data_IF_102257018942
#
_entry.id   IF_102257018942
#
_cell.length_a   1.000
_cell.length_b   1.000
_cell.length_c   1.000
_cell.angle_alpha   90.00
_cell.angle_beta   90.00
_cell.angle_gamma   90.00
#
_symmetry.space_group_name_H-M   'P 1'
#
loop_
_entity.id
_entity.type
_entity.pdbx_description
1 polymer ?
2 branched ?
3 non-polymer ?
4 non-polymer ?
5 water ?
#
# COMPACT_ATOMS: atom_id res chain seq x y z
N UNK A 1 16.22 2.59 2.94
CA UNK A 1 14.99 2.54 3.84
C UNK A 1 14.28 3.84 3.70
N UNK A 2 13.01 3.88 4.16
CA UNK A 2 12.30 5.14 4.23
C UNK A 2 11.70 5.26 5.61
N UNK A 3 11.36 6.47 6.03
CA UNK A 3 10.85 6.71 7.36
C UNK A 3 9.70 7.72 7.41
N UNK A 4 8.86 7.58 8.41
CA UNK A 4 7.80 8.56 8.68
C UNK A 4 7.53 8.66 10.17
N UNK A 5 7.50 9.90 10.67
CA UNK A 5 7.19 10.19 12.06
C UNK A 5 5.85 10.89 12.19
N UNK A 6 5.00 10.32 13.02
CA UNK A 6 3.67 10.90 13.25
C UNK A 6 3.80 12.16 14.17
N UNK A 7 4.84 12.20 14.96
CA UNK A 7 5.01 13.36 15.89
C UNK A 7 5.42 14.61 15.06
N UNK A 8 4.51 15.58 15.00
CA UNK A 8 4.79 16.81 14.25
C UNK A 8 4.36 16.66 12.79
N UNK A 9 3.79 15.50 12.45
CA UNK A 9 3.46 15.23 11.01
C UNK A 9 2.36 16.22 10.52
N UNK A 10 2.46 16.57 9.26
CA UNK A 10 1.43 17.38 8.60
C UNK A 10 1.27 16.94 7.15
N UNK A 11 0.35 17.58 6.40
CA UNK A 11 0.23 17.13 5.00
C UNK A 11 1.50 17.16 4.23
N UNK A 12 2.34 18.17 4.53
CA UNK A 12 3.59 18.32 3.83
C UNK A 12 4.58 17.13 4.14
N UNK A 13 4.79 16.82 5.42
CA UNK A 13 5.73 15.80 5.80
C UNK A 13 5.24 14.37 5.33
N UNK A 14 3.93 14.21 5.33
CA UNK A 14 3.33 12.90 4.87
C UNK A 14 3.61 12.81 3.38
N UNK A 15 3.39 13.95 2.64
CA UNK A 15 3.69 13.93 1.19
C UNK A 15 5.18 13.62 0.86
N UNK A 16 6.10 14.12 1.70
CA UNK A 16 7.50 13.78 1.55
C UNK A 16 7.77 12.27 1.77
N UNK A 17 7.13 11.67 2.80
CA UNK A 17 7.26 10.22 3.03
C UNK A 17 6.74 9.41 1.77
N UNK A 18 5.62 9.81 1.27
CA UNK A 18 4.99 9.04 0.18
C UNK A 18 5.88 9.19 -1.07
N UNK A 19 6.44 10.41 -1.21
CA UNK A 19 7.42 10.58 -2.35
C UNK A 19 8.64 9.67 -2.14
N UNK A 20 9.19 9.67 -0.91
CA UNK A 20 10.31 8.77 -0.57
C UNK A 20 10.00 7.28 -0.83
N UNK A 21 8.76 6.85 -0.47
CA UNK A 21 8.36 5.45 -0.62
C UNK A 21 8.32 5.10 -2.15
N UNK A 22 7.68 5.97 -2.94
CA UNK A 22 7.69 5.78 -4.40
C UNK A 22 9.09 5.67 -4.98
N UNK A 23 9.93 6.59 -4.54
CA UNK A 23 11.34 6.69 -5.11
C UNK A 23 12.24 5.61 -4.66
N UNK A 24 11.81 4.85 -3.62
CA UNK A 24 12.57 3.71 -3.17
C UNK A 24 12.26 2.44 -3.97
N UNK A 25 11.22 2.48 -4.82
CA UNK A 25 10.87 1.28 -5.56
C UNK A 25 11.59 1.33 -6.92
N UNK A 26 12.33 0.29 -7.25
CA UNK A 26 13.16 0.32 -8.46
C UNK A 26 12.37 0.17 -9.69
N UNK A 27 12.87 0.84 -10.77
CA UNK A 27 12.31 0.63 -12.07
C UNK A 27 13.40 0.81 -13.14
N UNK A 28 13.20 0.15 -14.30
CA UNK A 28 14.13 0.37 -15.45
C UNK A 28 13.46 1.00 -16.65
N UNK A 29 12.13 1.14 -16.59
CA UNK A 29 11.36 1.60 -17.69
C UNK A 29 10.15 2.39 -17.10
N UNK A 30 9.67 3.39 -17.85
CA UNK A 30 8.37 3.99 -17.59
C UNK A 30 7.45 3.69 -18.74
N UNK A 31 6.18 3.52 -18.45
CA UNK A 31 5.19 3.21 -19.48
C UNK A 31 4.14 4.35 -19.35
N UNK A 32 3.95 5.06 -20.46
CA UNK A 32 3.19 6.32 -20.44
C UNK A 32 3.54 7.25 -19.27
N UNK A 33 4.85 7.41 -19.06
CA UNK A 33 5.47 8.32 -18.09
C UNK A 33 5.23 7.83 -16.60
N UNK A 34 4.76 6.61 -16.48
CA UNK A 34 4.54 5.96 -15.13
C UNK A 34 5.57 4.84 -14.92
N UNK A 35 6.35 4.89 -13.78
CA UNK A 35 7.28 3.84 -13.46
C UNK A 35 6.67 2.47 -13.47
N UNK A 36 7.34 1.55 -14.14
CA UNK A 36 6.97 0.16 -14.25
C UNK A 36 7.73 -0.64 -13.26
N UNK A 37 7.02 -1.20 -12.26
CA UNK A 37 7.72 -2.03 -11.28
C UNK A 37 8.41 -3.25 -11.91
N UNK A 38 9.53 -3.67 -11.29
CA UNK A 38 10.29 -4.83 -11.84
C UNK A 38 9.55 -6.19 -11.80
N UNK A 39 9.78 -7.04 -12.81
CA UNK A 39 9.16 -8.35 -12.85
C UNK A 39 9.57 -9.17 -11.61
N UNK A 40 10.84 -9.03 -11.19
CA UNK A 40 11.34 -9.79 -10.00
C UNK A 40 12.62 -9.21 -9.53
N UNK A 41 12.96 -9.40 -8.24
CA UNK A 41 14.20 -8.92 -7.64
C UNK A 41 14.62 -10.08 -6.71
N UNK A 42 15.90 -10.51 -6.81
CA UNK A 42 16.34 -11.74 -6.11
C UNK A 42 16.97 -11.33 -4.80
N UNK A 43 16.71 -12.14 -3.77
CA UNK A 43 17.36 -11.97 -2.48
C UNK A 43 16.73 -10.92 -1.60
N UNK A 44 17.51 -10.37 -0.68
CA UNK A 44 17.02 -9.41 0.25
C UNK A 44 16.61 -8.07 -0.42
N UNK A 45 17.19 -7.79 -1.63
CA UNK A 45 16.90 -6.54 -2.35
C UNK A 45 15.43 -6.39 -2.75
N UNK A 46 14.69 -7.48 -2.61
CA UNK A 46 13.27 -7.47 -2.94
C UNK A 46 12.43 -6.93 -1.78
N UNK A 47 13.07 -6.42 -0.73
CA UNK A 47 12.27 -5.89 0.39
C UNK A 47 12.71 -4.52 0.83
N UNK A 48 11.78 -3.58 0.78
CA UNK A 48 12.04 -2.24 1.32
C UNK A 48 11.61 -2.23 2.79
N UNK A 49 12.38 -1.58 3.63
CA UNK A 49 12.02 -1.42 5.06
C UNK A 49 11.50 -0.01 5.29
N UNK A 50 10.27 0.09 5.82
CA UNK A 50 9.70 1.36 6.21
C UNK A 50 9.71 1.50 7.73
N UNK A 51 10.38 2.52 8.20
CA UNK A 51 10.40 2.74 9.65
C UNK A 51 9.33 3.74 10.01
N UNK A 52 8.28 3.27 10.70
CA UNK A 52 7.22 4.16 11.12
C UNK A 52 7.23 4.44 12.62
N UNK A 53 6.97 5.70 12.98
CA UNK A 53 7.03 6.11 14.39
C UNK A 53 5.72 6.74 14.80
N UNK A 54 5.16 6.22 15.88
CA UNK A 54 3.94 6.77 16.41
C UNK A 54 4.22 8.12 17.11
N UNK A 55 3.18 8.76 17.55
CA UNK A 55 3.31 10.11 18.14
C UNK A 55 4.25 10.13 19.37
N UNK A 56 4.34 9.01 20.05
CA UNK A 56 5.17 8.84 21.28
C UNK A 56 6.53 8.41 20.94
N UNK A 57 6.79 8.21 19.65
CA UNK A 57 8.17 7.89 19.23
C UNK A 57 8.51 6.38 19.22
N UNK A 58 7.54 5.54 19.55
CA UNK A 58 7.74 4.09 19.42
C UNK A 58 7.65 3.70 17.95
N UNK A 59 8.24 2.58 17.56
CA UNK A 59 8.42 2.32 16.12
C UNK A 59 8.22 0.85 15.72
N UNK A 60 7.76 0.67 14.48
CA UNK A 60 7.77 -0.63 13.87
C UNK A 60 8.48 -0.48 12.54
N UNK A 61 9.07 -1.56 12.06
CA UNK A 61 9.65 -1.58 10.73
C UNK A 61 8.78 -2.50 9.87
N UNK A 62 8.31 -1.96 8.75
CA UNK A 62 7.43 -2.75 7.85
C UNK A 62 8.23 -3.17 6.60
N UNK A 63 8.14 -4.43 6.27
CA UNK A 63 8.82 -4.95 5.05
C UNK A 63 7.87 -4.98 3.89
N UNK A 64 8.27 -4.30 2.80
CA UNK A 64 7.46 -4.16 1.60
C UNK A 64 8.17 -4.83 0.37
N UNK A 65 7.44 -5.64 -0.37
CA UNK A 65 7.97 -6.28 -1.56
C UNK A 65 7.98 -5.14 -2.66
N UNK A 66 9.18 -4.86 -3.20
CA UNK A 66 9.40 -3.70 -4.15
C UNK A 66 8.80 -3.89 -5.58
N UNK A 67 8.39 -5.11 -5.90
CA UNK A 67 7.82 -5.44 -7.15
C UNK A 67 6.33 -5.27 -7.19
N UNK A 68 5.65 -5.20 -6.00
CA UNK A 68 4.18 -5.13 -6.09
C UNK A 68 3.55 -4.23 -4.94
N UNK A 69 4.47 -3.68 -4.14
CA UNK A 69 4.15 -2.83 -2.93
C UNK A 69 3.32 -3.59 -1.89
N UNK A 70 3.48 -4.89 -1.82
CA UNK A 70 2.69 -5.72 -0.86
C UNK A 70 3.46 -5.71 0.45
N UNK A 71 2.73 -5.48 1.57
CA UNK A 71 3.43 -5.55 2.84
C UNK A 71 3.56 -7.06 3.17
N UNK A 72 4.71 -7.47 3.57
CA UNK A 72 4.97 -8.91 3.87
C UNK A 72 4.84 -9.19 5.40
N UNK A 73 5.30 -8.23 6.21
CA UNK A 73 5.35 -8.40 7.67
C UNK A 73 6.00 -7.21 8.29
N UNK A 74 6.23 -7.27 9.59
CA UNK A 74 6.82 -6.06 10.26
C UNK A 74 7.51 -6.56 11.51
N UNK A 75 8.40 -5.73 12.03
CA UNK A 75 9.10 -5.98 13.27
C UNK A 75 8.63 -4.99 14.35
N UNK A 76 8.39 -5.52 15.52
CA UNK A 76 7.89 -4.68 16.64
C UNK A 76 8.70 -5.12 17.86
N UNK A 77 9.61 -4.27 18.30
CA UNK A 77 10.53 -4.68 19.33
C UNK A 77 11.29 -5.86 18.74
N UNK A 78 11.27 -6.96 19.47
CA UNK A 78 12.15 -8.14 19.21
C UNK A 78 11.33 -9.25 18.62
N UNK A 79 10.08 -8.95 18.20
CA UNK A 79 9.20 -9.94 17.60
C UNK A 79 8.91 -9.56 16.18
N UNK A 80 9.09 -10.51 15.27
CA UNK A 80 8.66 -10.28 13.85
C UNK A 80 7.32 -10.90 13.64
N UNK A 81 6.52 -10.35 12.69
CA UNK A 81 5.17 -10.86 12.38
C UNK A 81 5.10 -10.93 10.86
N UNK A 82 4.57 -12.03 10.32
CA UNK A 82 4.43 -12.16 8.85
C UNK A 82 3.07 -12.68 8.50
N UNK A 83 2.53 -12.23 7.36
CA UNK A 83 1.28 -12.80 6.90
C UNK A 83 1.41 -14.31 6.62
N UNK A 84 0.25 -14.98 6.64
CA UNK A 84 0.24 -16.44 6.48
C UNK A 84 0.06 -16.72 4.97
N UNK A 85 1.15 -16.59 4.23
CA UNK A 85 1.18 -16.71 2.76
C UNK A 85 2.59 -16.97 2.24
N UNK A 86 2.73 -17.67 1.14
CA UNK A 86 4.06 -18.09 0.74
C UNK A 86 5.08 -16.98 0.48
N UNK A 87 4.64 -15.88 -0.11
CA UNK A 87 5.47 -14.71 -0.36
C UNK A 87 5.98 -14.15 0.93
N UNK A 88 5.14 -14.15 1.99
CA UNK A 88 5.60 -13.63 3.25
C UNK A 88 6.57 -14.56 3.93
N UNK A 89 6.29 -15.88 3.90
CA UNK A 89 7.21 -16.84 4.45
C UNK A 89 8.53 -16.72 3.78
N UNK A 90 8.53 -16.57 2.45
CA UNK A 90 9.82 -16.35 1.73
C UNK A 90 10.52 -15.09 2.21
N UNK A 91 9.78 -13.97 2.35
CA UNK A 91 10.38 -12.76 2.92
C UNK A 91 11.03 -12.98 4.29
N UNK A 92 10.44 -13.84 5.10
CA UNK A 92 10.96 -14.07 6.48
C UNK A 92 12.34 -14.76 6.46
N UNK A 93 12.71 -15.25 5.28
CA UNK A 93 14.09 -15.78 5.12
C UNK A 93 15.14 -14.71 4.99
N UNK A 94 14.70 -13.48 4.69
CA UNK A 94 15.57 -12.38 4.42
C UNK A 94 15.49 -11.23 5.42
N UNK A 95 14.29 -10.90 5.93
CA UNK A 95 14.20 -9.72 6.80
C UNK A 95 13.93 -10.06 8.29
N UNK A 96 14.45 -9.22 9.19
CA UNK A 96 14.16 -9.31 10.63
C UNK A 96 14.64 -10.66 11.16
N UNK A 97 15.64 -11.22 10.49
CA UNK A 97 16.26 -12.49 10.95
C UNK A 97 16.75 -12.37 12.44
N UNK A 98 17.19 -11.19 12.87
CA UNK A 98 17.67 -11.03 14.22
C UNK A 98 16.58 -10.96 15.33
N UNK A 99 15.29 -11.00 14.97
CA UNK A 99 14.22 -11.06 15.96
C UNK A 99 14.35 -12.29 16.88
N UNK A 100 14.04 -12.11 18.14
CA UNK A 100 13.98 -13.23 19.07
C UNK A 100 12.93 -14.26 18.72
N UNK A 101 11.80 -13.83 18.22
CA UNK A 101 10.71 -14.75 17.87
C UNK A 101 9.97 -14.30 16.62
N UNK A 102 9.42 -15.25 15.88
CA UNK A 102 8.68 -14.92 14.67
C UNK A 102 7.31 -15.45 14.81
N UNK A 103 6.29 -14.56 14.79
CA UNK A 103 4.91 -15.01 14.77
C UNK A 103 4.35 -14.94 13.38
N UNK A 104 3.69 -15.99 12.95
CA UNK A 104 2.92 -15.99 11.71
C UNK A 104 1.50 -15.58 12.05
N UNK A 105 1.08 -14.45 11.46
CA UNK A 105 -0.32 -13.99 11.65
C UNK A 105 -1.32 -15.00 11.13
N UNK A 106 -2.46 -15.07 11.80
CA UNK A 106 -3.56 -15.95 11.38
C UNK A 106 -4.44 -15.28 10.33
N UNK A 107 -3.83 -14.99 9.19
CA UNK A 107 -4.48 -14.65 7.98
C UNK A 107 -3.41 -14.24 6.98
N UNK A 108 -3.74 -14.36 5.72
CA UNK A 108 -2.91 -13.75 4.64
C UNK A 108 -3.14 -12.24 4.58
N UNK A 109 -2.43 -11.58 3.67
CA UNK A 109 -2.52 -10.14 3.55
C UNK A 109 -3.53 -9.54 2.63
N UNK A 110 -4.36 -10.39 2.04
CA UNK A 110 -5.39 -9.81 1.19
C UNK A 110 -6.58 -9.17 1.88
N UNK A 111 -7.09 -8.14 1.21
CA UNK A 111 -8.13 -7.33 1.81
C UNK A 111 -9.31 -8.19 2.34
N UNK A 112 -9.71 -9.20 1.55
CA UNK A 112 -10.87 -9.99 1.96
C UNK A 112 -10.58 -10.75 3.28
N UNK A 113 -9.46 -11.43 3.34
CA UNK A 113 -9.06 -12.11 4.55
C UNK A 113 -8.87 -11.19 5.73
N UNK A 114 -8.27 -10.04 5.50
CA UNK A 114 -8.09 -9.09 6.62
C UNK A 114 -9.40 -8.56 7.15
N UNK A 115 -10.37 -8.30 6.22
CA UNK A 115 -11.67 -7.77 6.61
C UNK A 115 -12.42 -8.80 7.48
N UNK A 116 -12.25 -10.06 7.12
CA UNK A 116 -12.86 -11.18 7.90
C UNK A 116 -12.31 -11.18 9.34
N UNK A 117 -10.98 -11.13 9.46
CA UNK A 117 -10.30 -11.11 10.75
C UNK A 117 -10.67 -9.92 11.57
N UNK A 118 -10.84 -8.77 10.90
CA UNK A 118 -11.08 -7.52 11.62
C UNK A 118 -12.54 -7.40 12.03
N UNK A 119 -13.42 -8.12 11.29
CA UNK A 119 -14.83 -8.09 11.62
C UNK A 119 -15.58 -6.95 10.91
N UNK A 120 -14.88 -6.20 10.04
CA UNK A 120 -15.55 -5.13 9.30
C UNK A 120 -14.87 -4.90 7.95
N UNK A 121 -15.65 -4.43 6.94
CA UNK A 121 -15.03 -4.12 5.65
C UNK A 121 -14.28 -2.79 5.73
N UNK A 122 -13.39 -2.55 4.77
CA UNK A 122 -12.65 -1.26 4.64
C UNK A 122 -13.57 -0.02 4.67
N UNK A 123 -14.73 -0.11 3.99
CA UNK A 123 -15.68 0.98 3.96
C UNK A 123 -16.08 1.54 5.30
N UNK A 124 -15.97 0.74 6.34
CA UNK A 124 -16.39 1.17 7.69
C UNK A 124 -15.24 1.53 8.62
N UNK A 125 -13.99 1.39 8.13
CA UNK A 125 -12.84 1.63 9.00
C UNK A 125 -12.23 3.01 8.65
N UNK A 126 -12.31 3.96 9.60
CA UNK A 126 -11.75 5.27 9.32
C UNK A 126 -10.22 5.18 9.10
N UNK A 127 -9.73 6.03 8.17
CA UNK A 127 -8.31 6.11 7.90
C UNK A 127 -7.86 7.58 7.95
N UNK A 128 -6.57 7.79 8.05
CA UNK A 128 -6.09 9.12 8.25
C UNK A 128 -4.77 8.96 8.99
N UNK A 129 -4.12 10.11 9.23
CA UNK A 129 -2.91 10.09 10.02
C UNK A 129 -3.13 9.68 11.52
N UNK A 130 -4.21 10.18 12.14
CA UNK A 130 -4.42 9.67 13.53
C UNK A 130 -4.66 8.17 13.55
N UNK A 131 -5.36 7.62 12.56
CA UNK A 131 -5.59 6.19 12.50
C UNK A 131 -4.28 5.43 12.28
N UNK A 132 -3.36 6.00 11.52
CA UNK A 132 -2.04 5.37 11.38
C UNK A 132 -1.24 5.36 12.68
N UNK A 133 -1.33 6.46 13.45
CA UNK A 133 -0.70 6.44 14.80
C UNK A 133 -1.27 5.31 15.65
N UNK A 134 -2.60 5.15 15.57
CA UNK A 134 -3.25 4.06 16.35
C UNK A 134 -2.75 2.72 15.86
N UNK A 135 -2.63 2.59 14.53
CA UNK A 135 -2.30 1.27 13.95
C UNK A 135 -0.91 0.87 14.41
N UNK A 136 0.06 1.81 14.39
CA UNK A 136 1.43 1.53 14.82
C UNK A 136 1.39 1.06 16.30
N UNK A 137 0.68 1.82 17.12
CA UNK A 137 0.51 1.46 18.54
C UNK A 137 -0.05 0.06 18.72
N UNK A 138 -1.06 -0.28 17.97
CA UNK A 138 -1.74 -1.59 18.05
C UNK A 138 -0.71 -2.68 17.69
N UNK A 139 0.07 -2.45 16.62
CA UNK A 139 1.00 -3.51 16.15
C UNK A 139 2.17 -3.76 17.08
N UNK A 140 2.38 -2.83 18.02
CA UNK A 140 3.52 -2.96 18.91
C UNK A 140 3.44 -4.17 19.87
N UNK A 141 2.21 -4.57 20.17
CA UNK A 141 2.00 -5.78 20.99
C UNK A 141 0.92 -6.65 20.40
N UNK A 142 1.24 -7.94 20.30
CA UNK A 142 0.39 -8.82 19.47
C UNK A 142 -1.07 -8.89 19.94
N UNK A 143 -1.97 -8.73 19.00
CA UNK A 143 -3.39 -8.92 19.18
C UNK A 143 -3.91 -9.12 17.77
N UNK A 144 -4.27 -10.39 17.41
CA UNK A 144 -4.37 -10.68 15.93
C UNK A 144 -5.66 -10.04 15.35
N UNK A 145 -6.73 -10.00 16.15
CA UNK A 145 -7.97 -9.28 15.72
C UNK A 145 -7.76 -7.78 15.55
N UNK A 146 -7.15 -7.13 16.54
CA UNK A 146 -6.86 -5.63 16.47
C UNK A 146 -5.84 -5.39 15.36
N UNK A 147 -4.89 -6.32 15.20
CA UNK A 147 -3.84 -6.14 14.17
C UNK A 147 -4.46 -6.16 12.75
N UNK A 148 -5.50 -6.98 12.53
CA UNK A 148 -6.14 -6.99 11.18
C UNK A 148 -6.64 -5.60 10.77
N UNK A 149 -7.35 -4.93 11.67
CA UNK A 149 -7.83 -3.59 11.39
C UNK A 149 -6.64 -2.63 11.24
N UNK A 150 -5.64 -2.78 12.12
CA UNK A 150 -4.54 -1.86 12.06
C UNK A 150 -3.86 -2.00 10.62
N UNK A 151 -3.75 -3.22 10.15
CA UNK A 151 -3.06 -3.50 8.92
C UNK A 151 -3.87 -2.99 7.73
N UNK A 152 -5.18 -3.08 7.81
CA UNK A 152 -6.00 -2.43 6.80
C UNK A 152 -5.77 -0.92 6.75
N UNK A 153 -5.54 -0.27 7.92
CA UNK A 153 -5.18 1.15 7.93
C UNK A 153 -3.79 1.36 7.37
N UNK A 154 -2.87 0.52 7.77
CA UNK A 154 -1.48 0.70 7.38
C UNK A 154 -1.27 0.53 5.87
N UNK A 155 -1.90 -0.48 5.31
CA UNK A 155 -1.82 -0.72 3.88
C UNK A 155 -2.35 0.44 3.06
N UNK A 156 -3.48 0.98 3.46
CA UNK A 156 -4.06 2.07 2.72
C UNK A 156 -3.32 3.38 2.83
N UNK A 157 -2.76 3.65 4.02
CA UNK A 157 -2.11 4.95 4.20
C UNK A 157 -0.64 4.92 3.76
N UNK A 158 -0.12 3.76 3.36
CA UNK A 158 1.23 3.69 2.86
C UNK A 158 1.20 3.23 1.37
N UNK A 159 1.03 1.93 1.18
CA UNK A 159 1.05 1.35 -0.20
C UNK A 159 0.05 1.92 -1.19
N UNK A 160 -1.20 2.10 -0.76
CA UNK A 160 -2.23 2.59 -1.67
C UNK A 160 -2.04 4.06 -2.03
N UNK A 161 -1.49 4.81 -1.04
CA UNK A 161 -1.17 6.25 -1.28
C UNK A 161 0.06 6.37 -2.18
N UNK A 162 1.06 5.48 -2.01
CA UNK A 162 2.19 5.42 -2.98
C UNK A 162 1.64 5.13 -4.42
N UNK A 163 0.67 4.24 -4.53
CA UNK A 163 0.15 3.89 -5.90
C UNK A 163 -0.73 4.91 -6.60
N UNK A 164 -1.47 5.72 -5.83
CA UNK A 164 -2.38 6.66 -6.34
C UNK A 164 -2.28 8.02 -5.70
N UNK A 165 -1.99 9.04 -6.51
CA UNK A 165 -2.03 10.41 -6.03
C UNK A 165 -3.29 10.84 -5.33
N UNK A 166 -4.43 10.42 -5.88
CA UNK A 166 -5.71 10.73 -5.24
C UNK A 166 -5.76 10.15 -3.77
N UNK A 167 -5.18 8.96 -3.57
CA UNK A 167 -5.30 8.37 -2.22
C UNK A 167 -4.37 9.10 -1.25
N UNK A 168 -3.18 9.44 -1.76
CA UNK A 168 -2.26 10.33 -0.98
C UNK A 168 -2.95 11.63 -0.56
N UNK A 169 -3.67 12.27 -1.49
CA UNK A 169 -4.41 13.49 -1.17
C UNK A 169 -5.52 13.25 -0.16
N UNK A 170 -6.23 12.11 -0.28
CA UNK A 170 -7.29 11.73 0.68
C UNK A 170 -6.77 11.60 2.09
N UNK A 171 -5.55 11.02 2.25
CA UNK A 171 -4.94 10.89 3.56
C UNK A 171 -4.49 12.28 4.05
N UNK A 172 -3.98 13.10 3.15
CA UNK A 172 -3.55 14.46 3.59
C UNK A 172 -4.74 15.27 4.12
N UNK A 173 -5.91 15.07 3.55
CA UNK A 173 -7.14 15.70 4.02
C UNK A 173 -7.51 15.14 5.44
N UNK A 174 -7.00 13.95 5.77
CA UNK A 174 -7.31 13.34 7.02
C UNK A 174 -6.09 13.40 7.91
N UNK A 175 -5.36 14.51 7.84
CA UNK A 175 -4.10 14.61 8.64
C UNK A 175 -4.46 14.70 10.16
N UNK A 176 -5.62 15.29 10.45
CA UNK A 176 -5.95 15.57 11.90
C UNK A 176 -7.30 15.09 12.28
N UNK A 177 -7.99 14.49 11.35
CA UNK A 177 -9.31 13.88 11.56
C UNK A 177 -9.49 12.68 10.65
N UNK A 178 -9.67 11.48 11.22
CA UNK A 178 -9.99 10.32 10.41
C UNK A 178 -11.31 10.35 9.77
N UNK A 179 -11.38 9.66 8.63
CA UNK A 179 -12.69 9.44 7.95
C UNK A 179 -12.65 8.19 7.13
N UNK A 180 -13.77 7.44 7.01
CA UNK A 180 -13.74 6.22 6.22
C UNK A 180 -13.29 6.65 4.76
N UNK A 181 -12.65 5.74 4.05
CA UNK A 181 -12.22 6.04 2.65
C UNK A 181 -13.46 6.38 1.73
N UNK A 182 -13.26 7.31 0.79
CA UNK A 182 -14.27 7.56 -0.22
C UNK A 182 -14.47 6.28 -1.03
N UNK A 183 -15.65 6.17 -1.66
CA UNK A 183 -15.94 5.04 -2.54
C UNK A 183 -14.91 5.01 -3.74
N UNK A 184 -14.45 6.19 -4.16
CA UNK A 184 -13.43 6.29 -5.23
C UNK A 184 -12.10 5.63 -4.74
N UNK A 185 -11.76 5.86 -3.47
CA UNK A 185 -10.54 5.27 -2.92
C UNK A 185 -10.63 3.75 -2.99
N UNK A 186 -11.72 3.18 -2.47
CA UNK A 186 -11.90 1.74 -2.52
C UNK A 186 -11.81 1.19 -3.96
N UNK A 187 -12.43 1.96 -4.85
CA UNK A 187 -12.49 1.61 -6.30
C UNK A 187 -11.07 1.45 -6.89
N UNK A 188 -10.21 2.46 -6.62
CA UNK A 188 -8.83 2.53 -7.12
C UNK A 188 -8.00 1.39 -6.52
N UNK A 189 -8.14 1.17 -5.21
CA UNK A 189 -7.41 0.02 -4.61
C UNK A 189 -7.68 -1.27 -5.29
N UNK A 190 -8.96 -1.49 -5.51
CA UNK A 190 -9.44 -2.72 -6.09
C UNK A 190 -9.03 -2.84 -7.57
N UNK A 191 -8.80 -1.73 -8.22
CA UNK A 191 -8.52 -1.75 -9.70
C UNK A 191 -7.05 -1.60 -10.08
N UNK A 192 -6.15 -1.53 -9.09
CA UNK A 192 -4.77 -1.25 -9.38
C UNK A 192 -4.16 -2.27 -10.34
N UNK A 193 -4.38 -3.55 -10.06
CA UNK A 193 -3.78 -4.58 -10.89
C UNK A 193 -4.35 -4.51 -12.34
N UNK A 194 -5.67 -4.35 -12.43
CA UNK A 194 -6.40 -4.18 -13.70
C UNK A 194 -5.87 -2.99 -14.46
N UNK A 195 -5.78 -1.85 -13.80
CA UNK A 195 -5.29 -0.63 -14.46
C UNK A 195 -3.88 -0.82 -14.97
N UNK A 196 -3.00 -1.35 -14.13
CA UNK A 196 -1.62 -1.53 -14.45
C UNK A 196 -1.56 -2.42 -15.74
N UNK A 197 -2.35 -3.49 -15.75
CA UNK A 197 -2.37 -4.39 -16.92
C UNK A 197 -2.82 -3.63 -18.22
N UNK A 198 -3.91 -2.88 -18.15
CA UNK A 198 -4.46 -2.17 -19.30
C UNK A 198 -3.55 -1.07 -19.85
N UNK A 199 -2.80 -0.40 -18.98
CA UNK A 199 -1.86 0.64 -19.38
C UNK A 199 -0.67 0.04 -20.11
N UNK A 200 -0.18 -1.08 -19.63
CA UNK A 200 0.82 -1.85 -20.30
C UNK A 200 0.34 -2.47 -21.68
N UNK A 201 -0.92 -2.90 -21.74
CA UNK A 201 -1.47 -3.45 -23.03
C UNK A 201 -1.81 -2.33 -24.03
N UNK A 202 -2.06 -1.11 -23.54
CA UNK A 202 -2.27 0.05 -24.41
C UNK A 202 -1.05 0.36 -25.28
N UNK A 203 0.16 0.05 -24.78
CA UNK A 203 1.32 0.04 -25.63
C UNK A 203 1.17 -1.17 -26.62
N UNK A 204 1.07 -0.88 -27.90
CA UNK A 204 0.79 -1.91 -28.89
C UNK A 204 -0.66 -1.81 -29.34
N UNK A 205 -1.38 -0.89 -28.71
CA UNK A 205 -2.81 -0.78 -29.00
C UNK A 205 -3.23 0.69 -29.08
N UNK A 206 -2.26 1.54 -29.43
CA UNK A 206 -2.50 2.96 -29.72
C UNK A 206 -3.06 3.70 -28.48
N UNK A 207 -2.60 3.27 -27.32
CA UNK A 207 -3.05 3.99 -26.09
C UNK A 207 -4.46 3.55 -25.62
N UNK A 208 -5.09 2.55 -26.29
CA UNK A 208 -6.45 2.09 -26.01
C UNK A 208 -6.39 0.82 -25.15
N UNK A 209 -7.17 0.81 -24.07
CA UNK A 209 -7.32 -0.38 -23.21
C UNK A 209 -7.93 -1.55 -24.01
N UNK A 210 -7.29 -2.72 -23.97
CA UNK A 210 -7.98 -3.93 -24.50
C UNK A 210 -9.28 -4.23 -23.77
N UNK A 211 -9.34 -3.98 -22.44
CA UNK A 211 -10.59 -4.08 -21.70
C UNK A 211 -10.81 -2.84 -20.80
N UNK A 212 -12.00 -2.25 -20.82
CA UNK A 212 -12.18 -0.98 -20.11
C UNK A 212 -12.29 -1.25 -18.62
N UNK A 213 -11.67 -0.38 -17.81
CA UNK A 213 -11.67 -0.53 -16.35
C UNK A 213 -12.81 0.32 -15.79
N UNK A 214 -13.67 -0.30 -14.94
CA UNK A 214 -14.76 0.43 -14.35
C UNK A 214 -14.35 1.00 -12.96
N UNK A 215 -14.51 2.31 -12.77
CA UNK A 215 -14.16 3.01 -11.54
C UNK A 215 -15.30 3.92 -10.99
N UNK A 216 -15.28 4.16 -9.68
CA UNK A 216 -16.14 5.20 -9.08
C UNK A 216 -15.36 6.52 -9.02
N UNK A 217 -15.99 7.66 -9.36
CA UNK A 217 -15.23 8.94 -9.33
C UNK A 217 -15.41 9.75 -8.00
N UNK A 218 -14.69 10.85 -7.89
CA UNK A 218 -14.80 11.80 -6.73
C UNK A 218 -16.20 12.18 -6.26
N UNK A 219 -17.13 12.33 -7.17
CA UNK A 219 -18.47 12.71 -6.79
C UNK A 219 -19.32 11.51 -6.54
N UNK A 220 -18.71 10.36 -6.56
CA UNK A 220 -19.43 9.15 -6.24
C UNK A 220 -20.07 8.50 -7.45
N UNK A 221 -19.76 9.01 -8.66
CA UNK A 221 -20.35 8.45 -9.89
C UNK A 221 -19.45 7.44 -10.59
N UNK A 222 -20.05 6.40 -11.17
CA UNK A 222 -19.35 5.26 -11.76
C UNK A 222 -18.94 5.40 -13.22
N UNK A 223 -17.64 5.59 -13.44
CA UNK A 223 -17.08 5.92 -14.75
C UNK A 223 -16.31 4.74 -15.43
N UNK A 224 -16.19 4.80 -16.77
CA UNK A 224 -15.47 3.75 -17.52
C UNK A 224 -14.16 4.34 -18.08
N UNK A 225 -13.04 3.68 -17.82
CA UNK A 225 -11.70 4.14 -18.27
C UNK A 225 -11.33 3.29 -19.49
N UNK A 226 -11.12 3.97 -20.62
CA UNK A 226 -10.93 3.24 -21.88
C UNK A 226 -9.61 3.43 -22.59
N UNK A 227 -8.83 4.42 -22.16
CA UNK A 227 -7.66 4.78 -22.85
C UNK A 227 -6.72 5.60 -21.95
N UNK A 228 -5.46 5.73 -22.34
CA UNK A 228 -4.44 6.43 -21.54
C UNK A 228 -4.57 7.97 -21.41
N UNK A 229 -5.53 8.56 -22.09
CA UNK A 229 -5.76 10.02 -21.95
C UNK A 229 -6.62 10.35 -20.71
N UNK A 230 -7.08 9.31 -20.02
CA UNK A 230 -7.94 9.46 -18.86
C UNK A 230 -7.08 10.08 -17.72
N UNK A 231 -7.72 10.93 -16.91
CA UNK A 231 -7.07 11.57 -15.76
C UNK A 231 -6.46 10.49 -14.82
N UNK A 232 -7.11 9.33 -14.75
CA UNK A 232 -6.62 8.21 -13.89
C UNK A 232 -5.19 7.84 -14.27
N UNK A 233 -4.94 7.89 -15.63
CA UNK A 233 -3.62 7.52 -16.17
C UNK A 233 -2.61 8.68 -16.22
N UNK A 234 -3.08 9.86 -16.61
CA UNK A 234 -2.21 11.03 -16.73
C UNK A 234 -1.85 11.69 -15.40
N UNK A 235 -2.77 11.71 -14.43
CA UNK A 235 -2.55 12.46 -13.18
C UNK A 235 -2.75 11.75 -11.81
N UNK A 236 -2.91 10.44 -11.80
CA UNK A 236 -3.34 9.72 -10.57
C UNK A 236 -2.48 8.52 -10.22
N UNK A 237 -2.51 7.48 -11.07
CA UNK A 237 -1.67 6.29 -10.89
C UNK A 237 -0.17 6.64 -10.94
N UNK A 238 0.63 6.15 -9.96
CA UNK A 238 2.04 6.52 -9.84
C UNK A 238 3.01 5.38 -10.04
N UNK A 239 2.52 4.14 -10.03
CA UNK A 239 3.31 2.90 -10.08
C UNK A 239 2.49 1.84 -10.79
N UNK A 240 3.17 1.08 -11.64
CA UNK A 240 2.49 0.01 -12.39
C UNK A 240 3.01 -1.37 -12.00
N UNK A 241 2.08 -2.24 -11.62
CA UNK A 241 2.34 -3.65 -11.35
C UNK A 241 2.70 -4.27 -12.71
N UNK A 242 3.87 -4.92 -12.79
CA UNK A 242 4.32 -5.58 -14.03
C UNK A 242 3.31 -6.66 -14.46
N UNK A 243 2.91 -6.68 -15.76
CA UNK A 243 2.03 -7.78 -16.28
C UNK A 243 2.61 -9.19 -16.05
N UNK A 244 3.94 -9.31 -15.91
CA UNK A 244 4.56 -10.61 -15.57
C UNK A 244 4.07 -11.18 -14.21
N UNK A 245 3.64 -10.25 -13.34
CA UNK A 245 3.08 -10.62 -12.03
C UNK A 245 1.54 -10.59 -11.97
N UNK A 246 0.91 -10.47 -13.13
CA UNK A 246 -0.57 -10.47 -13.19
C UNK A 246 -1.18 -11.76 -13.83
#
# INVERSE_FOLDING_TARGET
DVSFRLSGADPSSYGMFIKDLRNALPHTEKVYNIPLLLPSVSGAGRYLLMHLFNYDGNTITVAVDVTNVYIMGYLALTTSYFFNEPAADLASQYVFRSARRKITLPYSGNYERLQIAAGKPREKIPIGLPALDTAISTLLHYDSTAAAGALLVLIQTTAEAARFKYIEQQIQERAYRDEVPSSATISLENSWSGLSKQIQLAQGNNGVFRTPTVLVDSKGNRVQITNVTSNVVTSNIQLLLNTKNI
#
